data_IF_303216866494
#
_entry.id   IF_303216866494
#
_cell.length_a   1.000
_cell.length_b   1.000
_cell.length_c   1.000
_cell.angle_alpha   90.00
_cell.angle_beta   90.00
_cell.angle_gamma   90.00
#
_symmetry.space_group_name_H-M   'P 1'
#
loop_
_entity.id
_entity.type
_entity.pdbx_description
1 polymer ?
#
# COMPACT_ATOMS: atom_id res chain seq x y z
N UNK A 1 17.52 -6.22 19.21
CA UNK A 1 18.21 -7.40 18.36
C UNK A 1 17.92 -7.48 16.87
N UNK A 2 18.41 -8.48 16.45
CA UNK A 2 18.34 -9.36 15.17
C UNK A 2 17.82 -10.92 14.98
N UNK A 3 17.12 -11.21 14.79
CA UNK A 3 17.32 -12.91 14.95
C UNK A 3 18.41 -13.68 13.58
N UNK A 4 18.81 -14.85 13.73
CA UNK A 4 20.02 -15.31 13.30
C UNK A 4 19.67 -15.64 12.12
N UNK A 5 18.54 -16.01 11.94
CA UNK A 5 17.80 -16.50 10.41
C UNK A 5 16.37 -15.76 10.13
N UNK A 6 15.59 -16.10 8.81
CA UNK A 6 14.39 -15.09 8.79
C UNK A 6 13.83 -15.77 9.60
N UNK A 7 12.52 -14.83 10.70
CA UNK A 7 12.02 -15.57 11.52
C UNK A 7 10.52 -14.46 11.12
N UNK A 8 9.43 -15.00 11.59
CA UNK A 8 8.09 -14.59 12.06
C UNK A 8 7.69 -14.45 13.84
N UNK A 9 7.11 -13.58 14.08
CA UNK A 9 6.83 -13.59 15.98
C UNK A 9 5.16 -14.14 15.95
N UNK A 10 5.03 -15.28 16.75
CA UNK A 10 3.41 -15.91 16.74
C UNK A 10 2.76 -15.12 17.98
N UNK A 11 2.05 -14.43 18.06
CA UNK A 11 1.51 -14.16 19.41
C UNK A 11 -0.07 -15.15 19.37
N UNK A 12 0.11 -16.06 20.35
CA UNK A 12 -1.20 -17.27 20.86
C UNK A 12 -1.01 -17.23 22.17
N UNK A 13 -2.51 -17.36 22.54
CA UNK A 13 -2.75 -18.10 24.34
C UNK A 13 -2.03 -17.36 25.07
N UNK A 14 -1.66 -15.80 24.81
CA UNK A 14 -0.77 -15.14 25.64
C UNK A 14 0.70 -14.89 25.55
N UNK A 15 1.33 -15.91 24.70
CA UNK A 15 2.57 -16.04 24.85
C UNK A 15 2.99 -15.83 23.19
N UNK A 16 4.35 -15.16 23.52
CA UNK A 16 5.15 -14.75 21.92
C UNK A 16 6.23 -15.80 22.05
N UNK A 17 6.05 -16.32 20.61
CA UNK A 17 7.19 -17.13 20.41
C UNK A 17 7.74 -17.02 18.97
N UNK A 18 9.40 -16.98 18.95
CA UNK A 18 9.67 -16.41 17.29
C UNK A 18 9.93 -17.81 17.07
N UNK A 19 9.77 -17.80 15.38
CA UNK A 19 9.52 -19.21 14.88
C UNK A 19 10.26 -18.76 13.58
N UNK A 20 10.53 -19.92 12.67
CA UNK A 20 11.42 -19.37 11.61
C UNK A 20 10.53 -19.53 10.41
N UNK A 21 11.35 -18.58 9.48
CA UNK A 21 10.46 -18.12 8.21
C UNK A 21 11.28 -18.19 7.47
N UNK A 22 12.08 -19.22 6.74
CA UNK A 22 13.22 -19.59 6.21
C UNK A 22 12.07 -19.31 4.57
N UNK A 23 11.17 -20.38 4.78
CA UNK A 23 10.60 -20.91 3.37
C UNK A 23 9.35 -19.38 3.20
N UNK A 24 9.09 -18.57 4.02
CA UNK A 24 8.50 -17.66 3.50
C UNK A 24 9.14 -16.21 2.94
N UNK A 25 10.52 -16.30 2.76
CA UNK A 25 11.61 -15.06 2.89
C UNK A 25 11.96 -15.24 1.23
N UNK A 26 11.45 -13.86 0.48
CA UNK A 26 11.32 -13.60 -0.41
C UNK A 26 10.30 -13.87 -1.43
N UNK A 27 9.11 -14.44 -0.23
CA UNK A 27 7.44 -14.40 -1.10
C UNK A 27 7.00 -12.77 -0.77
N UNK A 28 5.82 -13.08 -1.71
CA UNK A 28 4.83 -11.58 -1.67
C UNK A 28 4.29 -11.36 -0.09
N UNK A 29 3.60 -10.08 -0.05
CA UNK A 29 3.00 -10.05 1.47
C UNK A 29 1.65 -11.26 0.94
N UNK A 30 1.48 -11.00 0.17
CA UNK A 30 -0.10 -12.00 0.04
C UNK A 30 0.14 -13.47 0.15
N UNK A 31 1.11 -14.18 -0.38
CA UNK A 31 1.70 -15.44 -0.21
C UNK A 31 2.15 -15.98 1.26
N UNK A 32 2.55 -14.88 1.92
CA UNK A 32 3.29 -14.78 3.22
C UNK A 32 2.20 -14.76 4.44
N UNK A 33 0.89 -14.22 3.96
CA UNK A 33 -0.13 -13.71 4.68
C UNK A 33 -1.32 -15.51 4.71
N UNK A 34 -1.21 -15.71 3.41
CA UNK A 34 -1.75 -17.35 3.43
C UNK A 34 -1.59 -18.56 3.67
N UNK A 35 0.21 -18.24 3.50
CA UNK A 35 1.13 -19.11 4.28
C UNK A 35 0.70 -19.41 5.62
N UNK A 36 0.99 -18.26 6.58
CA UNK A 36 0.55 -18.02 7.73
C UNK A 36 -0.97 -18.44 8.37
N UNK A 37 -1.92 -18.05 7.57
CA UNK A 37 -3.21 -17.95 8.05
C UNK A 37 -3.24 -19.83 8.20
N UNK A 38 -2.88 -20.51 7.08
CA UNK A 38 -2.92 -21.99 6.56
C UNK A 38 -2.07 -22.47 8.23
N UNK A 39 -1.23 -21.99 8.31
CA UNK A 39 -0.40 -22.57 9.79
C UNK A 39 -1.00 -22.20 11.07
N UNK A 40 -1.68 -20.64 11.28
CA UNK A 40 -1.86 -20.61 12.65
C UNK A 40 -3.79 -20.31 13.02
N UNK A 41 -4.49 -20.60 12.03
CA UNK A 41 -6.24 -20.41 11.14
C UNK A 41 -6.26 -19.47 10.27
N UNK A 42 -6.91 -19.93 10.06
CA UNK A 42 -8.23 -18.84 9.07
C UNK A 42 -7.91 -17.25 9.31
N UNK A 43 -8.41 -17.21 10.93
CA UNK A 43 -8.68 -15.86 11.52
C UNK A 43 -7.44 -15.13 11.91
N UNK A 44 -6.12 -15.80 11.82
CA UNK A 44 -5.04 -14.92 12.18
C UNK A 44 -4.57 -13.65 11.34
N UNK A 45 -4.19 -12.73 12.29
CA UNK A 45 -3.96 -11.52 11.92
C UNK A 45 -2.37 -11.23 11.12
N UNK A 46 -1.84 -11.22 10.10
CA UNK A 46 -0.44 -11.25 10.05
C UNK A 46 -0.67 -9.84 9.40
N UNK A 47 1.08 -9.31 9.81
CA UNK A 47 1.57 -7.99 9.56
C UNK A 47 2.95 -8.38 9.20
N UNK A 48 2.82 -8.37 8.13
CA UNK A 48 4.13 -8.77 6.82
C UNK A 48 4.82 -7.89 5.84
N UNK A 49 5.97 -8.13 5.73
CA UNK A 49 6.93 -7.56 4.73
C UNK A 49 6.95 -8.18 3.41
N UNK A 50 6.94 -7.50 2.47
CA UNK A 50 7.31 -8.04 0.72
C UNK A 50 8.61 -8.32 0.62
N UNK A 51 9.80 -8.26 -0.36
CA UNK A 51 10.84 -8.36 -0.67
C UNK A 51 11.77 -7.33 -0.65
N UNK A 52 10.86 -6.04 -0.77
CA UNK A 52 11.47 -4.76 -0.71
C UNK A 52 12.01 -4.48 1.04
N UNK A 53 10.98 -5.07 1.91
CA UNK A 53 11.54 -4.75 3.08
C UNK A 53 12.77 -5.44 3.20
N UNK A 54 13.15 -7.36 3.01
CA UNK A 54 14.07 -7.91 2.62
C UNK A 54 15.18 -7.63 2.51
N UNK A 55 15.27 -6.51 1.21
CA UNK A 55 15.96 -5.64 0.36
C UNK A 55 16.63 -4.61 1.13
N UNK A 56 15.78 -4.26 2.28
CA UNK A 56 15.97 -2.99 3.07
C UNK A 56 15.87 -1.71 2.50
N UNK A 57 14.88 -1.53 1.30
CA UNK A 57 14.26 -0.45 0.63
C UNK A 57 13.55 0.53 1.58
N UNK A 58 14.72 1.61 1.50
CA UNK A 58 14.41 2.80 2.69
C UNK A 58 13.08 3.51 3.20
N UNK A 59 12.21 2.95 1.92
CA UNK A 59 10.18 3.24 2.37
C UNK A 59 9.62 2.17 1.74
N UNK A 60 10.06 0.69 2.72
CA UNK A 60 9.58 -0.37 2.66
C UNK A 60 8.59 -0.51 3.55
N UNK A 61 7.29 -0.29 3.47
CA UNK A 61 5.90 -0.92 4.28
C UNK A 61 5.85 -2.22 5.03
N UNK A 62 5.27 -2.23 6.21
CA UNK A 62 4.79 -3.58 6.99
C UNK A 62 3.42 -3.60 6.28
N UNK A 63 2.59 -4.96 6.04
CA UNK A 63 1.08 -4.44 5.31
C UNK A 63 0.42 -5.94 6.08
N UNK A 64 -0.61 -5.28 6.96
CA UNK A 64 -1.47 -6.09 7.72
C UNK A 64 -2.64 -6.68 6.35
N UNK A 65 -2.31 -8.62 6.56
CA UNK A 65 -3.57 -8.95 5.57
C UNK A 65 -2.97 -8.93 4.37
N UNK A 66 -3.99 -8.56 3.43
CA UNK A 66 -3.45 -8.47 1.76
C UNK A 66 -3.68 -6.77 1.37
N UNK A 67 -3.74 -5.81 2.23
CA UNK A 67 -3.66 -4.72 1.25
C UNK A 67 -3.73 -3.28 2.60
N UNK A 68 -3.55 -3.20 3.98
CA UNK A 68 -3.15 -2.69 4.80
C UNK A 68 -2.00 -2.11 5.30
N UNK A 69 -0.98 -1.54 4.34
CA UNK A 69 -0.02 -1.04 4.72
C UNK A 69 0.16 0.13 5.83
N UNK A 70 0.52 -0.13 6.50
CA UNK A 70 1.87 0.63 7.57
C UNK A 70 3.34 1.28 6.78
N UNK A 71 3.05 2.02 5.73
CA UNK A 71 3.79 2.28 4.14
C UNK A 71 5.40 3.40 4.85
N UNK A 72 4.89 3.71 5.64
CA UNK A 72 5.91 5.41 5.54
C UNK A 72 6.70 4.98 6.31
N UNK A 73 7.75 5.83 6.55
CA UNK A 73 9.24 5.90 6.82
C UNK A 73 9.76 4.61 7.36
N UNK A 74 9.66 3.55 6.33
CA UNK A 74 10.79 2.67 6.41
C UNK A 74 10.61 1.35 7.31
N UNK A 75 9.60 0.89 7.98
CA UNK A 75 9.00 -0.23 8.68
C UNK A 75 9.34 -1.31 8.32
N UNK A 76 8.83 -1.23 7.20
CA UNK A 76 9.14 -2.96 6.45
C UNK A 76 10.40 -3.12 6.57
N UNK A 77 11.61 -2.11 6.36
CA UNK A 77 13.20 -2.22 5.84
C UNK A 77 13.26 -2.17 7.35
N UNK A 78 13.02 -1.88 8.24
CA UNK A 78 13.31 -2.13 9.83
C UNK A 78 13.10 -3.76 10.55
N UNK A 79 12.17 -4.25 9.85
CA UNK A 79 11.73 -5.96 10.24
C UNK A 79 12.67 -6.44 9.38
N UNK A 80 12.91 -6.24 7.61
CA UNK A 80 14.21 -6.49 7.06
C UNK A 80 15.58 -6.83 7.87
N UNK A 81 16.20 -5.35 8.42
CA UNK A 81 17.24 -5.47 9.06
C UNK A 81 17.46 -6.65 10.68
N UNK A 82 16.02 -6.89 10.66
CA UNK A 82 16.27 -7.98 11.97
C UNK A 82 15.90 -8.76 11.86
N UNK A 83 15.70 -9.53 10.64
CA UNK A 83 15.44 -10.75 10.00
C UNK A 83 14.27 -11.54 10.36
N UNK A 84 13.05 -10.13 10.61
CA UNK A 84 11.54 -10.47 10.72
C UNK A 84 10.85 -10.59 9.79
N UNK A 85 10.38 -11.50 9.30
CA UNK A 85 9.45 -11.56 7.99
C UNK A 85 8.00 -11.33 8.49
N UNK A 86 7.59 -11.30 9.94
CA UNK A 86 6.28 -11.49 9.89
C UNK A 86 5.61 -11.33 11.23
N UNK A 87 4.63 -10.41 11.96
CA UNK A 87 3.93 -10.75 13.39
C UNK A 87 2.75 -10.93 12.86
N UNK A 88 2.58 -12.78 13.72
CA UNK A 88 1.06 -13.46 13.53
C UNK A 88 0.46 -12.74 14.79
N UNK A 89 -0.80 -12.82 14.84
CA UNK A 89 -2.12 -12.77 16.14
C UNK A 89 -3.24 -13.90 15.44
N UNK A 90 -2.69 -15.00 16.61
CA UNK A 90 -3.58 -16.08 16.72
C UNK A 90 -4.47 -15.96 17.83
N UNK A 91 -5.94 -16.13 17.87
CA UNK A 91 -7.03 -15.99 19.37
C UNK A 91 -7.94 -15.30 18.74
N UNK A 92 -8.82 -15.35 19.36
CA UNK A 92 -10.51 -15.25 19.51
C UNK A 92 -11.11 -14.45 20.52
N UNK A 93 -10.42 -14.78 21.39
CA UNK A 93 -10.34 -14.19 22.87
C UNK A 93 -10.48 -12.56 22.98
N UNK A 94 -12.01 -11.82 23.52
CA UNK A 94 -11.67 -10.66 23.35
C UNK A 94 -11.67 -9.96 24.28
N UNK A 95 -10.80 -8.82 24.31
CA UNK A 95 -10.25 -7.90 25.36
C UNK A 95 -11.76 -7.72 26.72
N UNK A 96 -11.23 -7.71 27.72
CA UNK A 96 -11.89 -7.33 28.58
C UNK A 96 -12.26 -5.58 28.85
N UNK A 97 -13.57 -5.55 28.56
CA UNK A 97 -14.28 -4.26 28.52
C UNK A 97 -14.89 -3.79 30.04
N UNK A 98 -14.41 -2.70 30.52
CA UNK A 98 -14.84 -1.84 31.57
C UNK A 98 -16.58 -2.05 31.99
N UNK A 99 -17.24 -1.38 30.67
CA UNK A 99 -18.55 -1.17 30.69
C UNK A 99 -18.50 -1.55 29.10
N UNK A 100 -19.50 -2.74 29.09
CA UNK A 100 -19.68 -3.36 27.79
C UNK A 100 -21.09 -2.31 27.35
N UNK A 101 -21.69 -1.87 28.23
CA UNK A 101 -23.06 -1.46 27.71
C UNK A 101 -22.60 0.56 27.14
N UNK A 102 -21.58 1.54 27.83
CA UNK A 102 -21.09 2.19 27.50
C UNK A 102 -20.61 1.81 25.86
N UNK A 103 -19.89 0.99 25.64
CA UNK A 103 -18.84 0.93 25.02
C UNK A 103 -19.91 0.46 23.58
N UNK A 104 -21.33 -0.31 23.84
CA UNK A 104 -22.08 -0.20 22.58
C UNK A 104 -22.85 0.91 22.39
N UNK A 105 -23.24 2.03 23.41
CA UNK A 105 -23.91 3.03 23.28
C UNK A 105 -23.10 4.20 22.33
N UNK A 106 -21.51 4.05 22.81
CA UNK A 106 -20.92 5.01 21.57
C UNK A 106 -20.82 4.15 20.12
N UNK A 107 -21.02 2.76 20.22
CA UNK A 107 -20.64 2.16 18.93
C UNK A 107 -22.03 2.79 17.77
N UNK A 108 -23.45 2.79 18.61
CA UNK A 108 -24.56 3.12 18.09
C UNK A 108 -24.61 4.21 17.56
N UNK A 109 -23.87 5.39 18.25
CA UNK A 109 -23.96 6.60 17.91
C UNK A 109 -23.11 7.07 17.07
N UNK A 110 -21.95 6.13 16.97
CA UNK A 110 -21.13 6.20 15.88
C UNK A 110 -21.53 5.97 14.43
N UNK A 111 -21.96 5.30 14.92
CA UNK A 111 -22.71 4.75 13.34
C UNK A 111 -23.71 5.87 13.19
N UNK A 112 -24.41 6.05 13.89
CA UNK A 112 -25.67 6.93 13.25
C UNK A 112 -24.98 8.52 12.86
N UNK A 113 -23.81 9.21 13.28
CA UNK A 113 -23.52 10.29 13.02
C UNK A 113 -22.66 9.63 11.77
N UNK A 114 -21.87 9.00 11.58
CA UNK A 114 -20.98 8.46 10.21
C UNK A 114 -21.69 8.50 9.22
N UNK A 115 -22.78 8.13 9.45
CA UNK A 115 -24.57 8.14 8.61
C UNK A 115 -24.80 9.24 8.00
N UNK A 116 -24.64 10.49 8.64
CA UNK A 116 -24.99 11.54 8.99
C UNK A 116 -23.75 12.79 8.02
N UNK A 117 -22.27 12.66 8.42
CA UNK A 117 -21.59 13.07 8.46
C UNK A 117 -20.91 12.98 6.75
N UNK A 118 -21.28 13.92 6.37
CA UNK A 118 -20.92 14.66 4.49
C UNK A 118 -19.45 13.76 4.16
N UNK A 119 -18.33 13.49 5.03
CA UNK A 119 -17.13 13.36 4.81
C UNK A 119 -17.10 11.22 4.73
N UNK A 120 -17.72 11.22 5.73
CA UNK A 120 -17.99 9.70 6.52
C UNK A 120 -19.12 9.05 5.18
N UNK A 121 -19.90 9.93 4.91
CA UNK A 121 -20.75 8.89 3.86
C UNK A 121 -19.94 8.64 2.17
N UNK A 122 -19.76 10.03 1.61
CA UNK A 122 -18.78 10.08 0.43
C UNK A 122 -17.61 8.79 0.44
N UNK A 123 -16.85 8.83 1.69
CA UNK A 123 -15.44 7.58 2.06
C UNK A 123 -16.41 6.80 1.81
N UNK A 124 -17.75 5.83 2.43
CA UNK A 124 -18.58 4.54 2.53
C UNK A 124 -18.75 4.37 1.41
N UNK A 125 -19.11 5.42 0.37
CA UNK A 125 -19.58 5.07 -0.92
C UNK A 125 -18.60 5.00 -1.77
N UNK A 126 -18.72 4.29 -2.87
CA UNK A 126 -17.99 3.98 -4.11
C UNK A 126 -16.92 5.08 -4.79
N UNK A 127 -15.74 5.10 -5.22
CA UNK A 127 -14.73 4.45 -5.19
C UNK A 127 -13.94 4.22 -3.25
N UNK A 128 -14.75 4.70 -2.58
CA UNK A 128 -14.68 5.36 -1.24
C UNK A 128 -13.78 5.98 -0.54
N UNK A 129 -12.32 5.58 -0.18
CA UNK A 129 -11.30 6.24 0.59
C UNK A 129 -10.26 6.59 -0.94
N UNK A 130 -10.46 5.84 -2.29
CA UNK A 130 -9.92 6.29 -3.48
C UNK A 130 -10.55 6.98 -4.32
N UNK A 131 -11.94 7.70 -3.75
CA UNK A 131 -12.33 8.68 -4.03
C UNK A 131 -12.31 9.96 -3.94
N UNK A 132 -11.42 10.66 -5.20
CA UNK A 132 -11.73 11.87 -6.09
C UNK A 132 -12.61 11.47 -6.66
N UNK A 133 -14.07 11.29 -6.45
CA UNK A 133 -14.87 11.54 -7.41
C UNK A 133 -15.98 12.57 -7.35
N UNK A 134 -15.55 13.71 -8.88
CA UNK A 134 -15.97 14.34 -9.11
C UNK A 134 -15.94 16.20 -9.00
N UNK A 135 -15.06 16.37 -7.61
CA UNK A 135 -15.09 17.59 -7.79
C UNK A 135 -14.24 18.10 -8.86
N UNK A 136 -14.34 19.69 -8.89
CA UNK A 136 -12.86 20.04 -9.78
C UNK A 136 -11.78 20.47 -8.95
N UNK A 137 -10.45 20.05 -9.12
CA UNK A 137 -8.94 19.92 -8.27
C UNK A 137 -8.78 21.26 -8.65
N UNK A 138 -8.91 22.13 -7.54
CA UNK A 138 -8.21 23.54 -6.80
C UNK A 138 -6.33 23.26 -7.53
N UNK A 139 -6.28 24.38 -8.16
CA UNK A 139 -4.60 24.82 -8.99
C UNK A 139 -4.25 24.48 -7.47
N UNK A 140 -2.94 23.12 -7.59
CA UNK A 140 -1.95 23.31 -7.00
C UNK A 140 -1.71 22.02 -5.77
N UNK A 141 -3.33 21.40 -5.75
CA UNK A 141 -3.39 20.16 -4.48
C UNK A 141 -3.30 19.34 -5.09
N UNK A 142 -3.21 18.79 -6.81
CA UNK A 142 -2.71 17.67 -7.20
C UNK A 142 -1.03 17.39 -7.45
N UNK A 143 -0.47 16.80 -7.32
CA UNK A 143 0.71 16.08 -7.63
C UNK A 143 0.40 15.31 -9.37
N UNK A 144 1.00 16.41 -10.09
CA UNK A 144 1.43 16.28 -11.46
C UNK A 144 2.76 16.33 -12.13
N UNK A 145 3.23 15.47 -12.82
CA UNK A 145 4.52 15.36 -12.90
C UNK A 145 5.45 15.99 -12.08
N UNK A 146 5.84 15.10 -10.90
CA UNK A 146 6.31 15.56 -9.56
C UNK A 146 6.35 17.13 -9.49
N UNK A 147 4.81 17.31 -8.99
CA UNK A 147 4.15 18.50 -8.85
C UNK A 147 5.22 19.79 -9.86
N UNK A 148 5.21 19.44 -11.07
CA UNK A 148 5.81 20.56 -11.74
C UNK A 148 4.82 21.47 -13.13
N UNK A 149 3.23 20.65 -12.92
CA UNK A 149 2.08 20.92 -13.82
C UNK A 149 1.08 21.38 -12.68
N UNK A 150 0.42 22.50 -12.85
CA UNK A 150 -0.38 22.90 -11.64
C UNK A 150 -1.79 22.15 -12.35
N UNK A 151 -2.83 21.87 -11.36
CA UNK A 151 -4.11 21.31 -11.36
C UNK A 151 -4.19 19.81 -12.28
N UNK A 152 -4.67 19.53 -13.13
CA UNK A 152 -4.90 18.52 -13.79
C UNK A 152 -3.99 18.09 -15.29
N UNK A 153 -3.21 19.45 -15.46
CA UNK A 153 -2.27 19.09 -16.75
C UNK A 153 -2.75 18.24 -17.53
N UNK A 154 -3.88 18.23 -18.14
CA UNK A 154 -4.47 17.16 -19.47
C UNK A 154 -4.98 15.63 -18.47
N UNK A 155 -4.17 15.48 -17.64
CA UNK A 155 -4.86 13.97 -17.29
C UNK A 155 -6.26 13.78 -16.86
N UNK A 156 -6.92 12.78 -16.92
CA UNK A 156 -8.13 12.41 -16.66
C UNK A 156 -8.95 11.78 -15.07
N UNK A 157 -9.71 12.36 -14.48
CA UNK A 157 -9.55 11.90 -12.93
C UNK A 157 -10.49 10.82 -13.22
N UNK A 158 -10.80 9.26 -13.03
CA UNK A 158 -12.05 8.29 -12.84
C UNK A 158 -12.99 8.63 -12.51
N UNK A 159 -14.10 8.71 -13.00
CA UNK A 159 -15.84 8.34 -12.46
C UNK A 159 -15.76 7.32 -11.27
N UNK A 160 -16.75 7.34 -10.69
CA UNK A 160 -16.98 5.87 -10.14
C UNK A 160 -17.32 4.84 -10.94
N UNK A 161 -17.88 4.83 -12.17
CA UNK A 161 -18.04 3.95 -13.37
C UNK A 161 -16.87 3.48 -13.67
N UNK A 162 -15.67 4.37 -13.82
CA UNK A 162 -14.50 3.69 -14.59
C UNK A 162 -13.98 2.63 -13.05
N UNK A 163 -14.83 2.39 -12.02
CA UNK A 163 -14.15 1.60 -11.13
C UNK A 163 -14.44 0.10 -11.74
N UNK A 164 -15.90 0.20 -12.26
CA UNK A 164 -17.05 -0.95 -12.31
C UNK A 164 -15.70 -2.51 -12.99
N UNK A 165 -16.62 -3.27 -12.75
CA UNK A 165 -15.72 -4.80 -12.69
C UNK A 165 -14.40 -4.82 -12.07
N UNK A 166 -13.76 -3.93 -11.19
CA UNK A 166 -12.17 -3.81 -10.98
C UNK A 166 -12.75 -4.12 -9.73
N UNK A 167 -13.65 -3.72 -8.83
CA UNK A 167 -13.96 -4.44 -7.73
C UNK A 167 -13.77 -5.51 -6.66
N UNK A 168 -12.43 -5.69 -5.48
CA UNK A 168 -12.65 -6.98 -5.54
C UNK A 168 -13.02 -7.26 -4.01
N UNK A 169 -13.18 -6.38 -3.21
CA UNK A 169 -14.34 -6.01 -1.85
C UNK A 169 -14.59 -4.53 -1.74
N UNK A 170 -15.21 -4.12 -1.07
CA UNK A 170 -16.06 -2.96 -1.15
C UNK A 170 -16.62 -2.53 0.22
N UNK A 171 -16.88 -3.77 1.22
CA UNK A 171 -16.50 -4.14 2.73
C UNK A 171 -16.23 -4.87 3.35
N UNK A 172 -16.15 -4.19 4.79
CA UNK A 172 -15.26 -5.32 5.43
C UNK A 172 -13.69 -4.88 6.17
N UNK A 173 -13.16 -3.98 5.08
CA UNK A 173 -11.92 -4.06 5.27
C UNK A 173 -11.16 -3.50 6.15
N UNK A 174 -11.69 -2.93 7.44
CA UNK A 174 -10.85 -2.48 8.59
C UNK A 174 -11.93 -3.04 9.92
N UNK A 175 -11.01 -4.04 10.17
CA UNK A 175 -11.95 -5.06 11.41
C UNK A 175 -12.74 -3.55 12.32
N UNK A 176 -14.22 -4.04 12.48
CA UNK A 176 -15.08 -3.34 13.39
C UNK A 176 -15.33 -1.78 12.99
N UNK A 177 -15.05 -1.13 11.86
CA UNK A 177 -15.23 0.07 11.63
C UNK A 177 -16.56 -0.05 10.78
N UNK A 178 -17.41 1.32 10.97
CA UNK A 178 -19.01 0.46 10.55
C UNK A 178 -18.79 1.75 9.01
N UNK A 179 -17.49 2.34 9.33
CA UNK A 179 -17.47 3.42 7.74
C UNK A 179 -16.99 2.49 6.32
N UNK A 180 -16.53 1.37 6.31
CA UNK A 180 -15.87 0.71 5.20
C UNK A 180 -15.72 1.68 4.17
N UNK A 181 -14.25 2.55 4.15
CA UNK A 181 -13.92 3.95 3.45
C UNK A 181 -13.17 3.32 2.73
N UNK A 182 -11.79 1.91 3.23
CA UNK A 182 -11.08 1.34 2.01
C UNK A 182 -11.94 0.05 1.27
N UNK A 183 -11.51 0.52 0.07
CA UNK A 183 -12.16 -0.32 -0.89
C UNK A 183 -11.16 -1.15 -1.54
N UNK A 184 -11.08 -2.50 -2.13
CA UNK A 184 -10.03 -3.03 -2.57
C UNK A 184 -10.51 -3.30 -3.98
N UNK A 185 -9.30 -2.63 -4.91
CA UNK A 185 -9.64 -2.49 -6.55
C UNK A 185 -8.62 -3.42 -7.53
N UNK A 186 -8.58 -3.64 -7.97
CA UNK A 186 -7.55 -4.57 -8.70
C UNK A 186 -7.98 -4.68 -10.42
N UNK A 187 -6.82 -4.33 -11.45
CA UNK A 187 -7.54 -4.68 -12.91
C UNK A 187 -7.82 -6.15 -13.16
N UNK A 188 -8.83 -6.45 -14.32
CA UNK A 188 -9.27 -7.43 -14.80
C UNK A 188 -8.12 -8.81 -15.31
N UNK A 189 -8.04 -9.83 -14.70
CA UNK A 189 -6.72 -10.53 -14.90
C UNK A 189 -6.25 -11.35 -13.81
N UNK A 190 -4.85 -11.76 -13.69
CA UNK A 190 -4.21 -12.81 -13.08
C UNK A 190 -3.43 -12.40 -11.63
N UNK A 191 -3.03 -10.91 -11.84
CA UNK A 191 -2.13 -10.31 -10.29
C UNK A 191 -2.88 -10.44 -8.99
N UNK A 192 -2.14 -10.82 -8.36
CA UNK A 192 -2.55 -10.59 -6.82
C UNK A 192 -3.84 -9.41 -6.33
N UNK A 193 -5.28 -10.25 -6.71
CA UNK A 193 -6.31 -8.86 -6.61
C UNK A 193 -6.60 -8.57 -5.34
N UNK A 194 -6.49 -9.14 -4.32
CA UNK A 194 -6.45 -8.98 -3.15
C UNK A 194 -5.64 -7.65 -2.17
N UNK A 195 -4.66 -7.42 -3.08
CA UNK A 195 -3.69 -6.45 -2.51
C UNK A 195 -3.86 -4.93 -2.93
N UNK A 196 -5.19 -5.13 -3.57
CA UNK A 196 -5.46 -3.99 -4.08
C UNK A 196 -5.99 -2.47 -3.30
N UNK A 197 -6.03 -2.93 -1.74
CA UNK A 197 -6.43 -1.34 -0.99
C UNK A 197 -6.00 -0.23 -1.68
N UNK A 198 -6.95 0.60 -2.24
CA UNK A 198 -7.15 1.67 -2.58
C UNK A 198 -6.94 2.71 -1.86
N UNK A 199 -6.00 3.97 -1.22
CA UNK A 199 -6.01 5.28 -1.28
C UNK A 199 -5.74 6.03 -2.05
N UNK A 200 -6.19 7.95 -2.18
CA UNK A 200 -6.24 8.66 -2.54
C UNK A 200 -5.04 9.09 -2.53
N UNK A 201 -3.94 8.89 -1.62
CA UNK A 201 -2.57 9.12 -2.35
C UNK A 201 -1.77 7.75 -2.87
N UNK A 202 -1.85 6.68 -2.70
CA UNK A 202 -1.45 5.69 -3.97
C UNK A 202 -2.04 6.09 -5.54
N UNK A 203 -3.24 6.81 -5.69
CA UNK A 203 -3.73 6.95 -6.92
C UNK A 203 -2.82 8.28 -7.42
N UNK A 204 -2.78 9.45 -6.63
CA UNK A 204 -2.31 10.33 -6.55
C UNK A 204 -0.64 9.94 -7.30
N UNK A 205 -0.14 9.45 -6.68
CA UNK A 205 1.66 9.19 -6.56
C UNK A 205 1.87 8.53 -7.34
N UNK A 206 1.42 7.12 -8.13
CA UNK A 206 2.12 6.14 -9.10
C UNK A 206 1.08 6.28 -10.25
N UNK A 207 0.13 7.14 -9.96
CA UNK A 207 -0.82 7.82 -11.24
C UNK A 207 -0.21 9.25 -12.12
N UNK A 208 -0.92 10.86 -11.63
CA UNK A 208 -1.17 11.59 -12.27
C UNK A 208 0.60 12.00 -11.68
N UNK A 209 1.04 12.03 -10.77
CA UNK A 209 2.59 12.68 -10.40
C UNK A 209 3.38 12.08 -11.47
N UNK A 210 3.23 10.37 -11.69
CA UNK A 210 3.82 10.22 -13.10
C UNK A 210 3.31 10.69 -14.66
N UNK A 211 2.20 11.27 -14.49
CA UNK A 211 1.90 11.56 -15.65
C UNK A 211 0.71 10.63 -16.42
N UNK A 212 0.34 9.49 -15.74
CA UNK A 212 -0.33 8.40 -16.04
C UNK A 212 -1.70 8.88 -15.83
N UNK A 213 -3.06 8.65 -16.37
CA UNK A 213 -4.03 8.21 -16.01
C UNK A 213 -4.65 7.19 -16.49
N UNK A 214 -3.76 6.41 -16.92
CA UNK A 214 -4.27 4.83 -17.07
C UNK A 214 -5.22 3.91 -15.45
N UNK A 215 -6.04 3.54 -15.32
CA UNK A 215 -6.67 3.79 -13.74
C UNK A 215 -6.00 2.02 -13.80
N UNK A 216 -6.28 1.11 -14.37
CA UNK A 216 -5.84 -0.11 -14.41
C UNK A 216 -4.20 -0.07 -14.29
N UNK A 217 -3.88 0.32 -14.69
CA UNK A 217 -1.67 0.84 -14.57
C UNK A 217 -1.50 1.20 -13.20
N UNK A 218 -2.22 1.94 -12.64
CA UNK A 218 -2.58 2.11 -11.21
C UNK A 218 -3.12 1.64 -10.41
N UNK A 219 -4.20 0.81 -10.74
CA UNK A 219 -4.43 -0.31 -9.57
C UNK A 219 -3.63 -1.67 -9.39
N UNK A 220 -2.85 -1.65 -10.73
CA UNK A 220 -1.92 -2.89 -10.80
C UNK A 220 -0.87 -2.60 -10.23
N UNK A 221 -0.51 -0.93 -9.98
CA UNK A 221 0.89 -0.69 -9.26
C UNK A 221 0.92 -0.92 -8.00
N UNK A 222 -0.17 -0.38 -7.67
CA UNK A 222 -0.72 -0.36 -5.97
C UNK A 222 -0.62 -1.46 -5.58
N UNK A 223 -1.45 -2.84 -6.60
CA UNK A 223 -1.18 -3.99 -5.90
C UNK A 223 -0.04 -4.64 -5.56
N UNK A 224 0.98 -4.03 -6.64
CA UNK A 224 2.11 -4.72 -6.74
C UNK A 224 3.00 -4.43 -5.65
N UNK A 225 2.91 -2.56 -5.12
CA UNK A 225 3.77 -1.87 -3.88
C UNK A 225 2.77 -2.73 -2.19
N UNK A 226 1.81 -2.78 -2.63
CA UNK A 226 1.34 -3.91 -1.37
C UNK A 226 2.13 -4.78 -0.72
N UNK A 227 2.17 -5.69 -1.99
CA UNK A 227 2.55 -7.14 -2.42
C UNK A 227 4.19 -7.24 -2.53
N UNK A 228 4.64 -6.09 -2.29
CA UNK A 228 6.34 -6.06 -2.75
C UNK A 228 6.60 -5.41 -1.17
N UNK A 229 5.69 -4.84 -0.54
CA UNK A 229 5.99 -3.91 0.20
C UNK A 229 6.58 -2.69 0.70
N UNK A 230 6.04 -1.93 -0.86
CA UNK A 230 6.14 -0.98 -0.70
C UNK A 230 5.25 0.60 -0.33
N UNK A 231 5.96 1.71 -0.18
CA UNK A 231 5.42 3.06 -0.01
C UNK A 231 4.97 3.30 -0.85
N UNK A 232 3.54 3.14 -1.38
CA UNK A 232 3.70 3.92 -3.10
C UNK A 232 3.76 5.55 -3.21
N UNK A 233 3.37 5.83 -1.74
CA UNK A 233 4.00 7.79 -1.79
C UNK A 233 5.57 7.64 -2.36
N UNK A 234 5.96 7.21 -0.98
CA UNK A 234 7.48 7.61 -1.68
C UNK A 234 8.08 7.03 -2.56
N UNK A 235 7.27 6.13 -3.28
CA UNK A 235 8.07 5.17 -4.69
C UNK A 235 7.59 5.94 -5.53
N UNK A 236 6.59 6.63 -5.68
CA UNK A 236 5.54 7.91 -7.04
C UNK A 236 6.52 9.00 -6.88
N UNK A 237 6.85 9.44 -5.58
CA UNK A 237 7.48 10.75 -5.80
C UNK A 237 9.13 10.41 -6.22
N UNK A 238 9.55 9.59 -5.44
CA UNK A 238 10.93 8.49 -5.86
C UNK A 238 11.10 8.67 -7.46
N UNK A 239 10.37 7.61 -8.37
CA UNK A 239 10.06 7.66 -9.80
C UNK A 239 9.96 8.97 -10.46
N UNK A 240 8.86 10.06 -9.78
CA UNK A 240 8.80 11.24 -10.41
C UNK A 240 10.04 12.03 -10.87
N UNK A 241 10.73 12.10 -9.60
CA UNK A 241 12.20 12.62 -9.64
C UNK A 241 12.94 11.97 -10.56
N UNK A 242 12.78 11.62 -10.88
CA UNK A 242 13.91 10.17 -11.87
C UNK A 242 13.53 10.62 -12.84
N UNK A 243 12.05 10.66 -13.45
CA UNK A 243 11.52 10.91 -14.52
C UNK A 243 11.96 12.44 -14.86
N UNK A 244 11.90 13.23 -14.15
CA UNK A 244 12.04 14.70 -14.10
C UNK A 244 13.66 14.88 -14.28
N UNK A 245 14.45 14.31 -13.86
CA UNK A 245 15.91 14.27 -14.35
C UNK A 245 16.31 13.74 -15.67
N UNK A 246 15.62 12.08 -15.99
CA UNK A 246 15.73 12.04 -17.58
C UNK A 246 15.07 13.32 -18.92
N UNK A 247 13.96 14.13 -17.91
CA UNK A 247 13.31 15.19 -19.05
C UNK A 247 14.23 16.06 -19.26
N UNK A 248 15.34 15.93 -17.98
CA UNK A 248 16.43 17.22 -18.36
C UNK A 248 17.72 17.17 -18.64
N UNK A 249 18.02 16.06 -18.72
CA UNK A 249 19.23 15.34 -19.42
C UNK A 249 19.80 15.01 -18.28
N UNK A 250 19.70 15.03 -16.83
CA UNK A 250 20.81 14.48 -16.04
C UNK A 250 20.70 12.73 -15.39
N UNK A 251 19.41 11.89 -16.29
CA UNK A 251 19.69 10.84 -15.73
C UNK A 251 19.32 10.13 -17.55
N UNK A 252 20.65 10.16 -18.31
CA UNK A 252 20.42 9.74 -19.39
C UNK A 252 20.03 8.26 -20.13
N UNK A 253 18.67 7.47 -19.78
CA UNK A 253 18.40 6.37 -20.11
C UNK A 253 17.87 6.16 -19.11
N UNK A 254 17.31 7.23 -18.47
CA UNK A 254 16.46 7.41 -17.52
C UNK A 254 14.33 6.76 -18.05
N UNK A 255 13.74 6.65 -16.49
CA UNK A 255 12.30 6.42 -17.05
C UNK A 255 11.44 8.17 -17.64
N UNK A 256 10.67 7.52 -18.13
CA UNK A 256 9.91 8.83 -19.03
C UNK A 256 8.65 9.10 -18.08
N UNK A 257 8.01 10.27 -18.25
CA UNK A 257 6.89 10.68 -17.33
C UNK A 257 5.73 10.03 -18.52
N UNK A 258 4.55 9.27 -18.11
CA UNK A 258 3.40 8.83 -18.56
C UNK A 258 3.52 7.20 -19.81
N UNK A 259 4.44 7.18 -19.00
CA UNK A 259 5.08 5.02 -19.45
C UNK A 259 4.54 4.79 -18.07
N UNK A 260 3.37 4.34 -18.92
CA UNK A 260 2.96 3.15 -17.82
C UNK A 260 2.96 1.81 -17.87
N UNK A 261 3.40 1.80 -19.06
CA UNK A 261 3.66 0.32 -19.82
C UNK A 261 5.34 -0.38 -18.61
N UNK A 262 5.99 0.98 -18.48
CA UNK A 262 7.69 0.38 -17.80
C UNK A 262 7.52 0.75 -15.88
N UNK A 263 6.07 1.20 -16.03
CA UNK A 263 5.90 1.34 -14.33
C UNK A 263 6.25 -0.28 -13.56
N UNK A 264 5.23 -1.28 -13.91
CA UNK A 264 5.61 -2.81 -13.21
C UNK A 264 7.52 -3.34 -13.00
N UNK A 265 7.91 -3.01 -14.06
CA UNK A 265 9.45 -3.60 -14.29
C UNK A 265 9.96 -2.39 -13.18
N UNK A 266 9.96 -1.11 -13.20
CA UNK A 266 10.68 -0.24 -12.42
C UNK A 266 9.99 -0.53 -10.87
N UNK A 267 9.22 -0.95 -10.49
CA UNK A 267 8.67 -1.16 -8.87
C UNK A 267 9.32 -2.72 -8.83
N UNK A 268 9.42 -3.25 -9.63
CA UNK A 268 10.14 -4.62 -9.08
C UNK A 268 11.78 -4.18 -8.70
N UNK A 269 11.91 -3.73 -10.00
CA UNK A 269 13.78 -3.14 -9.59
C UNK A 269 14.00 -2.47 -8.73
N UNK A 270 12.90 -1.36 -8.04
CA UNK A 270 13.25 -1.08 -6.41
C UNK A 270 13.15 -2.32 -5.25
N UNK A 271 12.32 -3.00 -5.35
CA UNK A 271 12.02 -3.71 -4.69
C UNK A 271 12.97 -4.26 -3.98
N UNK A 272 13.49 -5.33 -5.40
CA UNK A 272 14.82 -6.00 -5.37
C UNK A 272 16.25 -5.34 -5.47
N UNK A 273 15.95 -4.08 -5.46
CA UNK A 273 17.54 -3.23 -5.76
C UNK A 273 18.29 -3.88 -6.50
N UNK A 274 17.73 -4.14 -8.44
CA UNK A 274 18.07 -4.83 -9.04
C UNK A 274 18.70 -3.48 -10.37
N UNK A 275 19.86 -3.54 -10.67
CA UNK A 275 20.36 -2.68 -11.51
C UNK A 275 20.81 -1.06 -10.81
N UNK A 276 21.90 -0.58 -11.58
CA UNK A 276 21.85 0.59 -10.73
C UNK A 276 21.04 1.57 -10.65
N UNK A 277 20.16 1.48 -11.50
CA UNK A 277 18.74 2.23 -11.19
C UNK A 277 17.94 2.12 -9.92
N UNK A 278 17.71 0.59 -10.05
CA UNK A 278 17.12 0.40 -9.34
C UNK A 278 17.65 0.13 -7.44
N UNK A 279 19.12 -0.21 -7.51
CA UNK A 279 19.53 0.37 -6.23
C UNK A 279 19.44 1.73 -5.70
N UNK A 280 19.52 2.57 -6.75
CA UNK A 280 20.22 4.23 -6.05
C UNK A 280 18.36 4.41 -5.93
N UNK A 281 17.04 4.45 -6.62
CA UNK A 281 16.20 4.56 -6.30
C UNK A 281 15.15 3.95 -5.09
N UNK A 282 16.21 2.74 -4.74
CA UNK A 282 15.84 2.18 -3.52
C UNK A 282 16.02 3.25 -2.21
N UNK A 283 16.68 4.03 -2.50
CA UNK A 283 17.25 4.86 -1.18
C UNK A 283 16.43 6.39 -1.11
N UNK A 284 15.59 6.46 -1.83
CA UNK A 284 14.50 7.80 -2.14
C UNK A 284 15.02 9.11 -2.58
N UNK A 285 13.85 9.77 -3.12
CA UNK A 285 14.70 10.96 -3.91
C UNK A 285 15.70 11.70 -3.28
N UNK A 286 15.52 12.05 -1.73
CA UNK A 286 16.59 13.05 -1.00
C UNK A 286 17.73 12.15 -1.44
N UNK A 287 18.13 11.16 -1.44
CA UNK A 287 19.17 10.25 -1.07
C UNK A 287 20.09 10.26 -2.54
N UNK A 288 18.99 10.10 -3.47
CA UNK A 288 18.94 9.23 -5.09
C UNK A 288 19.54 11.62 -5.48
N UNK A 289 19.35 12.19 -5.37
CA UNK A 289 19.62 13.22 -5.95
C UNK A 289 20.88 13.90 -5.12
N UNK A 290 21.61 13.33 -4.33
CA UNK A 290 23.04 13.57 -3.52
C UNK A 290 23.89 13.01 -3.74
N UNK A 291 23.65 11.55 -5.33
CA UNK A 291 24.52 10.70 -6.21
C UNK A 291 24.56 11.49 -7.23
#
# INVERSE_FOLDING_TARGET
GRAERPSYLLVEGGEVVCRDAGDLWGLGVAATTDALRARHGATAQVAAIGPAGENLVRYASVVTGHAHPAGRYGLGAVFGAKNLKAVVCAGDVPAPVADSGTIAALTAFYRESLATNPLAALQAGEPGFAGWAGDPLDPGYASVRNFSVPGAGGLRLPAVRDYDGRAVSTTGACPGCPNDCLKVYAPPGPAERRSGGLGQEAFLSLGWNLGIDDLDAVLAANALCNDLGLDPVSLGGTLAFAMECAARGLLPGGPAFGDAAALPGLIRDVAARAGELGDLLAEGSARAAAR
#
